data_IF_114304656672
#
_entry.id   IF_114304656672
#
_cell.length_a   1.000
_cell.length_b   1.000
_cell.length_c   1.000
_cell.angle_alpha   90.00
_cell.angle_beta   90.00
_cell.angle_gamma   90.00
#
_symmetry.space_group_name_H-M   'P 1'
#
loop_
_entity.id
_entity.type
_entity.pdbx_description
1 polymer ?
#
# COMPACT_ATOMS: atom_id res chain seq x y z
N UNK A 1 -13.71 -6.04 16.78
CA UNK A 1 -12.97 -7.15 16.18
C UNK A 1 -13.02 -6.70 14.55
N UNK A 2 -13.87 -6.41 14.67
CA UNK A 2 -13.58 -6.66 12.55
C UNK A 2 -12.31 -5.93 12.14
N UNK A 3 -12.06 -4.79 12.74
CA UNK A 3 -11.51 -3.94 11.81
C UNK A 3 -10.23 -4.69 12.59
N UNK A 4 -10.04 -5.24 13.49
CA UNK A 4 -8.62 -5.61 13.89
C UNK A 4 -8.42 -6.92 12.35
N UNK A 5 -9.30 -7.45 11.97
CA UNK A 5 -8.76 -8.42 10.75
C UNK A 5 -8.84 -7.22 9.55
N UNK A 6 -8.83 -6.56 9.05
CA UNK A 6 -8.17 -5.37 8.16
C UNK A 6 -6.73 -5.34 8.72
N UNK A 7 -6.25 -4.65 9.77
CA UNK A 7 -5.21 -4.71 10.46
C UNK A 7 -4.49 -5.63 10.36
N UNK A 8 -4.63 -6.85 10.88
CA UNK A 8 -4.27 -8.32 10.45
C UNK A 8 -3.59 -8.50 9.07
N UNK A 9 -4.48 -8.18 8.51
CA UNK A 9 -3.65 -8.50 6.63
C UNK A 9 -2.79 -7.86 6.23
N UNK A 10 -3.31 -6.14 6.43
CA UNK A 10 -1.78 -5.48 6.24
C UNK A 10 -0.26 -5.50 7.12
N UNK A 11 -0.68 -6.40 8.58
CA UNK A 11 0.58 -6.37 9.15
C UNK A 11 1.32 -7.75 8.63
N UNK A 12 0.54 -8.33 8.07
CA UNK A 12 1.24 -9.84 7.52
C UNK A 12 1.46 -9.77 6.18
N UNK A 13 1.14 -8.94 5.36
CA UNK A 13 1.70 -8.23 3.99
C UNK A 13 3.21 -7.45 4.44
N UNK A 14 3.34 -6.50 5.46
CA UNK A 14 4.45 -5.96 5.87
C UNK A 14 5.63 -7.20 6.11
N UNK A 15 4.81 -8.17 6.95
CA UNK A 15 5.94 -9.35 7.52
C UNK A 15 6.36 -9.45 6.71
N UNK A 16 5.78 -10.61 5.80
CA UNK A 16 5.93 -10.59 4.08
C UNK A 16 7.20 -10.33 3.27
N UNK A 17 6.91 -8.99 3.40
CA UNK A 17 7.68 -7.89 2.56
C UNK A 17 8.98 -7.61 3.40
N UNK A 18 9.07 -7.56 4.53
CA UNK A 18 10.21 -7.67 5.03
C UNK A 18 11.27 -8.43 4.97
N UNK A 19 10.64 -9.78 4.60
CA UNK A 19 11.68 -11.04 4.67
C UNK A 19 12.19 -10.90 2.48
N UNK A 20 11.35 -10.42 2.23
CA UNK A 20 11.62 -10.42 0.42
C UNK A 20 11.93 -9.32 -0.23
N UNK A 21 12.24 -8.17 0.45
CA UNK A 21 12.64 -7.71 -0.50
C UNK A 21 12.17 -5.77 0.90
N UNK A 22 13.85 -5.03 1.66
CA UNK A 22 13.89 -4.82 2.07
C UNK A 22 13.60 -3.15 2.25
N UNK A 23 13.85 -3.05 0.55
CA UNK A 23 13.25 -1.61 -0.27
C UNK A 23 12.13 -1.30 0.33
N UNK A 24 10.99 -2.55 0.04
CA UNK A 24 9.40 -2.29 0.10
C UNK A 24 9.27 -2.27 1.51
N UNK A 25 9.90 -3.22 2.14
CA UNK A 25 9.84 -2.96 3.61
C UNK A 25 9.89 -1.62 4.13
N UNK A 26 10.69 -0.99 3.79
CA UNK A 26 11.59 0.31 4.41
C UNK A 26 9.95 1.76 3.96
N UNK A 27 9.83 1.27 2.43
CA UNK A 27 8.54 1.92 1.82
C UNK A 27 7.48 1.83 2.55
N UNK A 28 7.35 0.77 3.15
CA UNK A 28 5.74 0.42 3.42
C UNK A 28 5.56 1.20 5.03
N UNK A 29 6.65 1.61 5.36
CA UNK A 29 6.47 1.88 6.60
C UNK A 29 6.35 3.58 6.65
N UNK A 30 6.37 4.08 5.43
CA UNK A 30 5.56 5.64 5.09
C UNK A 30 4.65 5.86 4.84
N UNK A 31 4.19 4.37 4.42
CA UNK A 31 2.67 4.79 3.90
C UNK A 31 1.87 4.46 4.88
N UNK A 32 0.43 5.32 4.89
CA UNK A 32 -0.44 5.26 5.43
C UNK A 32 -1.54 4.67 4.96
N UNK A 33 -2.45 3.29 5.71
CA UNK A 33 -2.72 3.17 4.83
C UNK A 33 -4.51 3.55 5.59
N UNK A 34 -5.37 3.43 4.84
CA UNK A 34 -6.59 3.56 4.91
C UNK A 34 -7.73 3.23 4.13
N UNK A 35 -9.11 2.45 4.68
CA UNK A 35 -9.88 1.37 4.21
C UNK A 35 -10.80 2.48 3.84
N UNK A 36 -11.71 2.16 2.53
CA UNK A 36 -12.74 2.77 2.51
C UNK A 36 -13.43 2.47 1.39
N UNK A 37 -14.38 2.53 1.10
CA UNK A 37 -15.50 1.74 -0.07
C UNK A 37 -15.69 2.99 -0.95
N UNK A 38 -14.97 4.01 -1.35
CA UNK A 38 -15.26 5.04 -2.19
C UNK A 38 -13.94 4.85 -3.35
N UNK A 39 -13.29 3.24 -3.05
CA UNK A 39 -12.38 3.01 -4.53
C UNK A 39 -12.34 1.57 -4.67
N UNK A 40 -12.37 0.82 -5.95
CA UNK A 40 -13.12 -0.14 -5.61
C UNK A 40 -12.21 -1.14 -5.22
N UNK A 41 -10.71 -1.09 -5.96
CA UNK A 41 -10.28 -2.23 -5.15
C UNK A 41 -9.33 -1.57 -4.50
N UNK A 42 -7.96 -0.32 -4.86
CA UNK A 42 -7.15 0.28 -4.12
C UNK A 42 -6.97 1.22 -5.00
N UNK A 43 -6.17 2.44 -4.23
CA UNK A 43 -5.92 3.66 -5.09
C UNK A 43 -4.60 4.17 -3.93
N UNK A 44 -4.17 5.42 -4.11
CA UNK A 44 -3.14 5.98 -3.84
C UNK A 44 -3.21 7.71 -4.40
N UNK A 45 -3.16 8.79 -2.98
CA UNK A 45 -2.68 10.21 -3.77
C UNK A 45 -1.27 10.68 -3.01
N UNK A 46 -0.19 9.32 -2.93
CA UNK A 46 1.30 9.56 -2.85
C UNK A 46 1.60 9.84 -1.05
N UNK A 47 0.51 9.67 -0.44
CA UNK A 47 0.75 9.70 0.83
C UNK A 47 0.17 8.66 1.46
N UNK A 48 -0.91 8.49 1.03
CA UNK A 48 -1.95 7.48 1.72
C UNK A 48 -2.14 6.76 0.42
N UNK A 49 -2.10 5.33 0.91
CA UNK A 49 -2.58 4.02 0.25
C UNK A 49 -4.02 3.67 0.64
N UNK A 50 -5.02 3.58 -0.21
CA UNK A 50 -6.70 3.07 0.20
C UNK A 50 -6.70 2.14 -0.57
N UNK A 51 -7.43 1.43 0.13
CA UNK A 51 -8.09 0.01 0.34
C UNK A 51 -9.58 -0.09 0.32
N UNK A 52 -10.07 -1.22 -0.86
CA UNK A 52 -11.42 -1.69 -0.03
C UNK A 52 -11.83 -2.53 0.38
N UNK A 53 -12.17 -2.39 2.14
CA UNK A 53 -12.09 -3.52 2.41
C UNK A 53 -12.65 -4.65 2.31
N UNK A 54 -13.76 -4.59 1.20
CA UNK A 54 -14.43 -5.72 1.10
C UNK A 54 -14.03 -6.49 -0.26
N UNK A 55 -13.55 -5.89 -1.17
CA UNK A 55 -12.57 -6.40 -2.70
C UNK A 55 -11.67 -7.14 -1.77
N UNK A 56 -11.07 -5.87 -1.28
CA UNK A 56 -9.22 -6.56 -1.05
C UNK A 56 -9.21 -7.93 -0.31
N UNK A 57 -10.07 -7.88 0.64
CA UNK A 57 -9.81 -9.40 1.72
C UNK A 57 -10.14 -10.55 0.62
N UNK A 58 -10.98 -10.25 -0.22
CA UNK A 58 -11.43 -11.31 -0.62
C UNK A 58 -10.43 -11.88 -1.90
N UNK A 59 -9.42 -11.05 -1.83
CA UNK A 59 -8.05 -11.82 -3.00
C UNK A 59 -7.21 -12.95 -2.07
N UNK A 60 -6.93 -13.90 -3.03
CA UNK A 60 -5.67 -14.59 -2.20
C UNK A 60 -4.55 -13.50 -1.81
N UNK A 61 -3.84 -14.70 -1.25
CA UNK A 61 -2.96 -13.92 -0.31
C UNK A 61 -1.58 -13.27 -1.55
N UNK A 62 -1.59 -14.32 -2.80
CA UNK A 62 -0.66 -13.32 -3.80
C UNK A 62 -0.56 -12.34 -4.26
N UNK A 63 -2.14 -12.64 -4.22
CA UNK A 63 -2.15 -10.96 -5.16
C UNK A 63 -2.73 -9.86 -3.80
N UNK A 64 -3.34 -10.30 -3.07
CA UNK A 64 -3.38 -8.91 -2.22
C UNK A 64 -2.16 -8.30 -2.12
N UNK A 65 -1.04 -8.94 -1.60
CA UNK A 65 0.27 -8.90 -1.32
C UNK A 65 0.74 -8.03 -3.19
N UNK A 66 0.96 -8.82 -3.74
CA UNK A 66 0.98 -7.90 -5.44
C UNK A 66 -0.03 -6.63 -5.19
N UNK A 67 -1.02 -6.46 -5.10
CA UNK A 67 -2.01 -5.58 -4.83
C UNK A 67 -1.03 -3.89 -3.97
N UNK A 68 -1.13 -4.47 -2.75
CA UNK A 68 -0.27 -3.46 -1.95
C UNK A 68 1.13 -3.27 -2.70
N UNK A 69 1.90 -4.31 -3.00
CA UNK A 69 3.44 -3.53 -4.13
C UNK A 69 3.04 -2.82 -5.14
N UNK A 70 1.86 -2.79 -5.62
CA UNK A 70 1.66 -2.37 -6.85
C UNK A 70 1.25 -0.16 -6.47
N UNK A 71 0.70 -0.25 -5.11
CA UNK A 71 0.71 0.94 -5.09
C UNK A 71 1.48 1.92 -4.18
N UNK A 72 2.18 0.81 -3.22
CA UNK A 72 3.79 0.81 -2.88
C UNK A 72 4.29 1.92 -3.57
N UNK A 73 4.66 0.99 -5.18
CA UNK A 73 5.32 1.62 -6.41
C UNK A 73 4.44 2.73 -6.76
N UNK A 74 3.49 3.10 -6.81
CA UNK A 74 2.62 4.31 -7.40
C UNK A 74 2.99 5.69 -6.10
N UNK A 75 2.90 5.10 -4.93
CA UNK A 75 2.87 6.39 -3.83
C UNK A 75 4.51 6.86 -4.67
N UNK A 76 5.36 5.84 -4.72
CA UNK A 76 7.12 6.08 -4.19
C UNK A 76 6.90 6.95 -5.66
N UNK A 77 5.95 6.72 -6.75
CA UNK A 77 6.31 7.22 -8.02
C UNK A 77 5.89 8.59 -8.06
N UNK A 78 4.60 9.18 -7.27
CA UNK A 78 4.05 10.32 -7.37
C UNK A 78 4.76 11.14 -6.27
N UNK A 79 5.61 10.46 -5.25
CA UNK A 79 6.12 11.64 -4.48
C UNK A 79 7.17 11.37 -4.78
N UNK A 80 7.86 10.92 -5.57
CA UNK A 80 9.09 11.43 -6.66
C UNK A 80 8.75 12.38 -7.24
N UNK A 81 7.93 12.18 -8.08
CA UNK A 81 7.48 13.17 -9.47
C UNK A 81 7.15 14.48 -8.31
N UNK A 82 6.95 14.67 -7.81
CA UNK A 82 6.38 16.03 -6.93
C UNK A 82 7.72 16.64 -6.98
N UNK A 83 8.74 15.81 -6.20
CA UNK A 83 9.89 16.43 -5.60
C UNK A 83 11.10 16.76 -7.03
N UNK A 84 10.99 15.71 -7.84
CA UNK A 84 12.11 15.62 -8.33
C UNK A 84 12.13 16.90 -9.75
N UNK A 85 10.40 17.40 -9.54
CA UNK A 85 10.42 18.34 -10.98
C UNK A 85 11.29 19.59 -10.62
N UNK A 86 11.43 19.76 -9.09
CA UNK A 86 11.70 20.95 -8.97
C UNK A 86 12.91 20.91 -9.12
N UNK A 87 13.48 19.93 -9.03
CA UNK A 87 15.13 19.94 -8.44
C UNK A 87 15.40 19.97 -10.09
N UNK A 88 15.24 20.15 -10.91
CA UNK A 88 16.21 20.39 -11.80
C UNK A 88 16.34 21.46 -12.35
N UNK A 89 16.23 21.63 -11.70
CA UNK A 89 16.53 22.60 -11.98
C UNK A 89 17.01 22.86 -11.96
#
# INVERSE_FOLDING_TARGET
>A
MKSNNLQEYISATRIRLRKTSPFFAALSLYAEIEFTTKVQLAATNGKKIFFNPITYIKLPILERDGVYLHELLHMALLHNLRRGTRDHK
#
